data_IF_577306828203
#
_entry.id   IF_577306828203
#
_cell.length_a   1.000
_cell.length_b   1.000
_cell.length_c   1.000
_cell.angle_alpha   90.00
_cell.angle_beta   90.00
_cell.angle_gamma   90.00
#
_symmetry.space_group_name_H-M   'P 1'
#
loop_
_entity.id
_entity.type
_entity.pdbx_description
1 polymer ?
#
# COMPACT_ATOMS: atom_id res chain seq x y z
N UNK A 1 3.84 -13.58 -10.82
CA UNK A 1 2.96 -13.31 -10.27
C UNK A 1 3.22 -13.09 -9.30
N UNK A 2 2.23 -11.37 -9.25
CA UNK A 2 2.52 -10.26 -7.92
C UNK A 2 1.49 -10.99 -6.49
N UNK A 3 2.92 -11.18 -5.06
CA UNK A 3 2.76 -11.93 -4.22
C UNK A 3 1.75 -10.83 -3.47
N UNK A 4 0.50 -11.23 -2.46
CA UNK A 4 -0.38 -10.33 -1.73
C UNK A 4 0.29 -9.80 -0.84
N UNK A 5 -0.75 -8.64 -0.36
CA UNK A 5 0.10 -7.67 0.45
C UNK A 5 0.21 -8.84 1.47
N UNK A 6 0.88 -8.47 2.63
CA UNK A 6 0.70 -9.27 4.24
C UNK A 6 0.18 -8.94 5.13
N UNK A 7 -0.10 -9.70 5.72
CA UNK A 7 -1.14 -9.33 6.95
C UNK A 7 -2.58 -9.17 6.45
N UNK A 8 -3.11 -8.49 7.07
CA UNK A 8 -4.53 -8.13 7.07
C UNK A 8 -4.34 -6.73 6.43
N UNK A 9 -4.54 -6.04 5.24
CA UNK A 9 -4.53 -5.28 4.28
C UNK A 9 -6.04 -4.89 4.32
N UNK A 10 -6.03 -3.59 5.21
CA UNK A 10 -7.41 -2.94 5.03
C UNK A 10 -8.36 -2.82 3.52
N UNK A 11 -9.44 -3.11 3.18
CA UNK A 11 -10.69 -3.25 1.67
C UNK A 11 -10.02 -2.61 0.84
N UNK A 12 -9.60 -1.19 0.84
CA UNK A 12 -9.04 0.13 0.31
C UNK A 12 -7.88 -0.45 -0.35
N UNK A 13 -6.92 -0.51 0.98
CA UNK A 13 -5.26 -0.55 0.37
C UNK A 13 -5.38 -2.11 -0.44
N UNK A 14 -6.20 -3.42 0.27
CA UNK A 14 -6.18 -4.55 -0.67
C UNK A 14 -6.84 -4.24 -2.32
N UNK A 15 -7.70 -3.43 -2.67
CA UNK A 15 -8.38 -3.33 -3.98
C UNK A 15 -7.81 -2.59 -4.64
N UNK A 16 -6.91 -1.35 -4.35
CA UNK A 16 -6.23 -0.18 -4.75
C UNK A 16 -4.87 -1.17 -5.48
N UNK A 17 -4.33 -2.48 -4.47
CA UNK A 17 -3.19 -3.52 -4.82
C UNK A 17 -3.51 -3.68 -5.84
N UNK A 18 -4.44 -4.87 -5.59
CA UNK A 18 -5.29 -5.61 -6.90
C UNK A 18 -5.27 -5.08 -7.94
N UNK A 19 -5.67 -3.66 -8.48
CA UNK A 19 -6.02 -2.63 -9.46
C UNK A 19 -4.61 -2.41 -10.37
N UNK A 20 -3.55 -2.56 -9.46
CA UNK A 20 -2.40 -2.33 -10.03
C UNK A 20 -2.00 -3.29 -11.22
N UNK A 21 -1.00 -2.72 -11.64
CA UNK A 21 0.05 -3.63 -12.94
C UNK A 21 0.73 -4.80 -12.02
N UNK A 22 1.13 -6.10 -12.19
CA UNK A 22 2.01 -6.59 -11.79
C UNK A 22 3.21 -6.11 -11.41
N UNK A 23 4.24 -5.31 -12.43
CA UNK A 23 5.52 -4.44 -12.10
C UNK A 23 5.18 -3.71 -10.77
N UNK A 24 3.95 -2.58 -11.20
CA UNK A 24 3.96 -2.02 -10.22
C UNK A 24 3.74 -2.23 -8.82
N UNK A 25 2.91 -3.52 -8.88
CA UNK A 25 2.98 -3.77 -7.85
C UNK A 25 4.17 -3.98 -6.60
N UNK A 26 4.66 -4.62 -7.16
CA UNK A 26 6.90 -4.94 -6.38
C UNK A 26 6.71 -3.57 -5.76
N UNK A 27 7.11 -2.53 -6.84
CA UNK A 27 7.78 -1.46 -5.96
C UNK A 27 6.02 -0.82 -4.97
N UNK A 28 5.13 -0.32 -5.43
CA UNK A 28 4.92 -0.40 -4.01
C UNK A 28 4.62 -1.29 -2.99
N UNK A 29 4.67 -1.91 -2.67
CA UNK A 29 4.62 -3.12 -2.01
C UNK A 29 6.04 -3.13 -1.39
N UNK A 30 7.58 -2.40 -2.07
CA UNK A 30 8.77 -2.57 -1.42
C UNK A 30 8.30 -1.09 -0.72
N UNK A 31 7.69 0.30 -1.15
CA UNK A 31 7.53 1.47 -0.34
C UNK A 31 6.27 0.92 0.62
N UNK A 32 5.21 0.20 0.42
CA UNK A 32 4.74 0.35 1.77
C UNK A 32 5.41 0.07 3.30
N UNK A 33 6.47 -1.40 2.53
CA UNK A 33 7.41 -1.49 4.16
C UNK A 33 8.86 -1.01 4.19
N UNK A 34 9.15 -0.09 3.28
CA UNK A 34 10.43 0.39 3.39
C UNK A 34 10.34 1.76 4.43
N UNK A 35 9.22 1.98 5.08
CA UNK A 35 9.28 3.32 6.02
C UNK A 35 9.20 4.33 4.82
N UNK A 36 9.24 4.55 3.78
CA UNK A 36 8.86 6.51 3.04
C UNK A 36 8.10 6.84 3.71
N UNK A 37 7.68 8.19 3.78
CA UNK A 37 6.65 8.90 3.68
C UNK A 37 5.44 8.71 2.95
N UNK A 38 4.27 7.95 4.11
CA UNK A 38 3.48 7.57 3.61
C UNK A 38 2.61 9.12 2.96
N UNK A 39 2.83 10.07 2.98
CA UNK A 39 1.98 11.06 2.37
C UNK A 39 2.65 11.35 1.06
N UNK A 40 4.23 11.21 0.77
CA UNK A 40 4.76 10.82 -0.45
C UNK A 40 3.93 9.98 -1.24
N UNK A 41 3.91 8.44 -0.69
CA UNK A 41 3.38 7.39 -1.38
C UNK A 41 1.92 7.59 -1.41
N UNK A 42 0.70 7.73 -0.92
CA UNK A 42 -0.30 8.50 -0.90
C UNK A 42 -0.43 9.40 -2.41
N UNK A 43 0.60 10.80 -2.47
CA UNK A 43 0.32 11.41 -3.34
C UNK A 43 0.56 10.89 -4.69
N UNK A 44 1.64 9.51 -4.87
CA UNK A 44 2.05 9.08 -5.84
C UNK A 44 1.14 8.62 -6.19
N UNK A 45 0.06 7.55 -5.99
CA UNK A 45 -0.74 6.81 -6.21
C UNK A 45 -1.75 7.87 -6.61
N UNK A 46 -2.53 8.54 -6.07
CA UNK A 46 -3.33 9.50 -6.44
C UNK A 46 -3.06 10.06 -7.43
N UNK A 47 -1.65 10.71 -8.14
CA UNK A 47 -1.66 11.42 -9.26
C UNK A 47 -1.66 9.89 -10.70
N UNK A 48 -1.32 9.06 -10.24
CA UNK A 48 -1.64 7.61 -10.67
C UNK A 48 -3.00 7.33 -10.87
N UNK A 49 -3.87 7.90 -10.48
CA UNK A 49 -5.42 7.76 -10.35
C UNK A 49 -5.60 6.68 -9.20
N UNK A 50 -5.29 6.36 -8.61
CA UNK A 50 -5.23 5.42 -7.17
C UNK A 50 -5.54 6.23 -6.13
N UNK A 51 -6.71 6.01 -5.86
CA UNK A 51 -7.05 7.01 -4.42
C UNK A 51 -6.76 6.16 -2.98
N UNK A 52 -5.77 7.02 -2.39
CA UNK A 52 -5.67 6.29 -1.02
C UNK A 52 -4.91 7.57 0.49
N UNK A 53 -5.37 7.30 1.17
CA UNK A 53 -5.28 8.19 2.41
C UNK A 53 -3.57 7.57 2.67
N UNK A 54 -2.60 8.74 3.46
CA UNK A 54 -1.43 8.35 4.27
C UNK A 54 -1.87 7.67 5.98
N UNK A 55 -3.08 8.22 5.90
CA UNK A 55 -3.76 7.09 7.67
C UNK A 55 -3.54 5.75 6.79
N UNK A 56 -4.41 5.61 5.90
CA UNK A 56 -4.91 4.12 5.16
C UNK A 56 -3.34 3.34 5.44
N UNK A 57 -2.53 4.00 4.82
CA UNK A 57 -1.22 3.25 4.65
C UNK A 57 -0.24 3.28 6.03
N UNK A 58 -0.56 4.57 7.02
CA UNK A 58 0.17 4.06 8.56
C UNK A 58 -0.58 3.26 8.87
N UNK A 59 -2.02 3.07 8.78
CA UNK A 59 -2.84 2.22 9.84
C UNK A 59 -2.34 0.63 9.22
N UNK A 60 -2.28 0.70 7.94
CA UNK A 60 -1.36 -0.99 7.68
C UNK A 60 -0.10 -1.20 7.97
N UNK A 61 0.74 -0.29 7.46
CA UNK A 61 1.95 -0.51 8.09
C UNK A 61 2.07 -1.00 10.01
N UNK A 62 0.86 -0.46 10.62
CA UNK A 62 0.55 -0.66 12.26
C UNK A 62 0.49 -1.46 12.28
N UNK A 63 -0.30 -2.35 11.67
CA UNK A 63 -0.99 -3.82 11.62
C UNK A 63 -0.13 -4.78 11.36
N UNK A 64 0.85 -4.37 10.21
CA UNK A 64 2.04 -5.42 10.34
C UNK A 64 3.12 -5.56 11.06
N UNK A 65 3.11 -3.82 11.92
CA UNK A 65 3.94 -4.46 13.22
C UNK A 65 3.69 -4.99 14.58
N UNK A 66 2.10 -4.73 14.40
CA UNK A 66 1.45 -5.09 15.84
C UNK A 66 0.83 -6.54 15.60
N UNK A 67 1.28 -7.40 14.43
CA UNK A 67 1.40 -8.96 13.97
C UNK A 67 0.06 -8.93 13.94
N UNK A 68 -1.48 -8.47 13.82
CA UNK A 68 -2.80 -8.49 14.09
C UNK A 68 -3.30 -8.89 12.93
#
# INVERSE_FOLDING_TARGET
MSDPLPGNPGPTLKRLYEELEPDVRETVLVRLLDGSSAERLALVLRKHGHAVSASTIRTYRRSLRDGV
#
